data_IF_119506515203
#
_entry.id   IF_119506515203
#
_cell.length_a   1.000
_cell.length_b   1.000
_cell.length_c   1.000
_cell.angle_alpha   90.00
_cell.angle_beta   90.00
_cell.angle_gamma   90.00
#
_symmetry.space_group_name_H-M   'P 1'
#
loop_
_entity.id
_entity.type
_entity.pdbx_description
1 polymer ?
#
# COMPACT_ATOMS: atom_id res chain seq x y z
N UNK A 1 -0.63 13.48 -16.58
CA UNK A 1 -2.16 13.34 -15.47
C UNK A 1 -1.99 11.51 -15.23
N UNK A 2 -2.39 10.97 -15.92
CA UNK A 2 -2.03 9.29 -15.69
C UNK A 2 -0.64 8.86 -14.30
N UNK A 3 0.33 9.58 -14.53
CA UNK A 3 1.35 9.28 -14.03
C UNK A 3 1.42 9.82 -12.27
N UNK A 4 0.56 10.56 -11.88
CA UNK A 4 0.19 11.37 -10.96
C UNK A 4 -1.10 10.51 -10.55
N UNK A 5 -2.04 10.22 -10.83
CA UNK A 5 -3.27 9.85 -10.74
C UNK A 5 -2.27 8.39 -10.03
N UNK A 6 -1.79 7.70 -10.70
CA UNK A 6 -0.88 6.20 -10.79
C UNK A 6 -0.64 6.62 -8.76
N UNK A 7 0.26 7.22 -8.98
CA UNK A 7 1.22 7.52 -7.80
C UNK A 7 -0.07 8.23 -6.39
N UNK A 8 -0.59 8.81 -6.73
CA UNK A 8 -1.58 9.34 -5.69
C UNK A 8 -2.46 8.14 -5.63
N UNK A 9 -3.08 7.12 -6.41
CA UNK A 9 -3.62 5.84 -5.68
C UNK A 9 -2.58 4.96 -5.15
N UNK A 10 -1.52 4.68 -5.17
CA UNK A 10 -0.48 4.14 -3.93
C UNK A 10 -0.36 4.39 -2.54
N UNK A 11 -0.31 6.42 -2.75
CA UNK A 11 -0.42 7.22 -1.46
C UNK A 11 -1.37 6.31 -0.66
N UNK A 12 -3.28 6.86 -1.40
CA UNK A 12 -4.04 6.56 -0.70
C UNK A 12 -4.55 5.45 -0.15
N UNK A 13 -3.51 4.55 -0.79
CA UNK A 13 -4.18 2.86 -1.00
C UNK A 13 -3.38 2.56 0.14
N UNK A 14 -2.00 3.11 0.84
CA UNK A 14 -0.70 2.54 1.67
C UNK A 14 -0.02 3.65 2.31
N UNK A 15 -0.57 3.13 3.65
CA UNK A 15 -0.24 4.24 4.39
C UNK A 15 1.38 4.17 4.75
N UNK A 16 1.68 3.03 4.79
CA UNK A 16 3.19 2.37 5.05
C UNK A 16 4.04 3.54 3.76
N UNK A 17 3.65 2.98 2.10
CA UNK A 17 3.90 3.96 1.39
C UNK A 17 3.86 5.49 1.16
N UNK A 18 3.04 6.04 1.95
CA UNK A 18 2.85 7.42 2.28
C UNK A 18 4.29 7.79 3.20
N UNK A 19 4.48 6.92 4.49
CA UNK A 19 5.21 7.40 5.69
C UNK A 19 6.42 7.44 5.28
N UNK A 20 7.14 5.87 4.16
CA UNK A 20 8.06 6.18 3.80
C UNK A 20 8.60 7.03 2.48
N UNK A 21 8.04 6.95 1.80
CA UNK A 21 7.90 7.71 0.73
C UNK A 21 8.08 9.53 0.42
N UNK A 22 6.94 9.70 1.20
CA UNK A 22 6.63 11.08 1.57
C UNK A 22 6.58 11.88 2.96
N UNK A 23 6.28 11.39 3.96
CA UNK A 23 6.51 12.10 5.20
C UNK A 23 7.64 11.56 5.70
N UNK A 24 8.64 10.51 5.56
CA UNK A 24 9.49 10.60 6.11
C UNK A 24 11.10 11.12 5.41
N UNK A 25 10.54 11.57 4.25
CA UNK A 25 11.72 12.51 3.22
C UNK A 25 11.27 14.04 3.77
N UNK A 26 10.47 14.62 4.38
CA UNK A 26 9.88 16.03 4.41
C UNK A 26 10.32 16.82 6.08
N UNK A 27 10.29 14.99 6.76
CA UNK A 27 10.35 15.83 7.82
C UNK A 27 11.74 15.44 8.48
N UNK A 28 12.61 16.02 9.63
CA UNK A 28 13.86 15.69 10.10
C UNK A 28 13.23 14.61 11.18
N UNK A 29 12.67 14.52 11.80
CA UNK A 29 12.40 13.68 12.84
C UNK A 29 11.04 12.53 11.81
N UNK A 30 11.99 11.53 11.44
CA UNK A 30 11.79 10.32 10.68
C UNK A 30 10.25 9.19 12.02
N UNK A 31 9.28 8.87 11.27
CA UNK A 31 9.29 7.87 11.83
C UNK A 31 9.65 6.33 11.44
N UNK A 32 10.44 6.31 12.17
CA UNK A 32 10.67 4.35 12.11
C UNK A 32 9.73 3.31 13.03
N UNK A 33 8.86 2.62 12.09
CA UNK A 33 8.01 1.47 12.05
C UNK A 33 8.29 0.70 12.29
N UNK A 34 8.32 -0.40 13.43
CA UNK A 34 8.61 -2.21 13.48
C UNK A 34 8.11 -2.55 12.45
N UNK A 35 7.95 -3.71 12.09
CA UNK A 35 7.27 -4.65 11.09
C UNK A 35 5.87 -4.60 11.66
N UNK A 36 5.45 -5.12 13.26
CA UNK A 36 4.34 -5.13 14.11
C UNK A 36 3.34 -4.00 13.67
N UNK A 37 4.42 -2.78 14.08
CA UNK A 37 3.33 -1.21 13.61
C UNK A 37 3.03 -1.12 12.37
N UNK A 38 4.05 -1.65 11.65
CA UNK A 38 3.37 -1.16 9.89
C UNK A 38 2.42 -1.98 9.14
N UNK A 39 2.46 -3.42 9.63
CA UNK A 39 0.82 -4.05 9.71
C UNK A 39 -0.58 -3.66 10.69
N UNK A 40 0.08 -3.13 11.62
CA UNK A 40 -1.33 -2.66 12.64
C UNK A 40 -1.67 -1.80 11.94
N UNK A 41 -0.76 -0.50 11.15
CA UNK A 41 -1.24 0.57 10.61
C UNK A 41 -2.05 0.83 9.17
N UNK A 42 -1.11 -0.10 8.56
CA UNK A 42 -1.90 -0.93 7.59
C UNK A 42 -2.86 -1.18 7.46
N UNK A 43 -3.36 -2.22 8.42
CA UNK A 43 -4.73 -3.17 8.47
C UNK A 43 -5.80 -1.95 8.49
N UNK A 44 -5.38 -0.60 9.49
CA UNK A 44 -6.27 0.27 9.98
C UNK A 44 -6.82 1.24 8.93
N UNK A 45 -5.88 1.63 8.01
CA UNK A 45 -5.90 2.48 7.50
C UNK A 45 -5.57 2.08 5.63
N UNK A 46 -5.40 1.03 5.23
CA UNK A 46 -5.30 0.22 3.93
C UNK A 46 -6.68 0.69 3.12
N UNK A 47 -6.67 1.08 1.90
CA UNK A 47 -7.88 1.40 0.74
C UNK A 47 -7.56 0.02 -0.14
N UNK A 48 -8.70 -0.42 -0.34
CA UNK A 48 -9.03 -1.05 -1.51
C UNK A 48 -8.63 -0.33 -2.85
N UNK A 49 -8.59 -0.48 -3.71
CA UNK A 49 -9.03 0.55 -4.93
C UNK A 49 -10.22 -0.17 -5.32
N UNK A 50 -10.72 1.04 -6.13
CA UNK A 50 -12.02 1.19 -7.19
C UNK A 50 -11.63 0.37 -8.23
N UNK A 51 -12.86 -0.44 -8.31
CA UNK A 51 -12.93 -1.77 -9.46
C UNK A 51 -14.21 -1.66 -10.34
N UNK A 52 -13.91 -1.47 -11.68
CA UNK A 52 -15.02 -1.55 -12.47
C UNK A 52 -16.09 -2.56 -12.56
N UNK A 53 -15.61 -3.97 -12.28
CA UNK A 53 -16.27 -4.94 -12.51
C UNK A 53 -15.49 -6.49 -11.44
N UNK A 54 -16.12 -7.27 -11.21
CA UNK A 54 -15.86 -8.63 -10.16
C UNK A 54 -15.04 -9.19 -10.86
N UNK A 55 -14.48 -9.13 -12.03
CA UNK A 55 -13.01 -10.14 -12.68
C UNK A 55 -11.97 -9.69 -12.10
N UNK A 56 -11.87 -7.96 -12.36
CA UNK A 56 -10.90 -6.91 -11.92
C UNK A 56 -10.29 -7.06 -10.50
N UNK A 57 -11.73 -7.19 -9.53
CA UNK A 57 -11.45 -7.73 -7.86
C UNK A 57 -11.07 -8.82 -7.54
N UNK A 58 -11.29 -10.18 -8.75
CA UNK A 58 -10.46 -11.43 -8.41
C UNK A 58 -9.55 -11.76 -8.62
N UNK A 59 -9.43 -10.85 -9.75
CA UNK A 59 -7.43 -10.99 -10.43
C UNK A 59 -6.86 -10.06 -9.49
N UNK A 60 -7.04 -9.01 -9.00
CA UNK A 60 -6.33 -8.50 -7.87
C UNK A 60 -5.95 -8.82 -6.84
N UNK A 61 -6.89 -9.79 -6.17
CA UNK A 61 -6.63 -10.77 -5.04
C UNK A 61 -5.98 -11.85 -5.12
N UNK A 62 -6.21 -12.49 -6.53
CA UNK A 62 -5.54 -13.55 -6.68
C UNK A 62 -3.50 -13.35 -6.32
N UNK A 63 -3.55 -12.19 -7.32
CA UNK A 63 -2.06 -11.52 -7.44
C UNK A 63 -1.40 -11.07 -6.26
N UNK A 64 -2.68 -10.44 -5.15
CA UNK A 64 -2.24 -10.39 -3.77
C UNK A 64 -1.71 -11.55 -3.03
N UNK A 65 -2.45 -12.87 -2.83
CA UNK A 65 -2.08 -13.76 -2.41
C UNK A 65 -0.62 -14.97 -3.22
N UNK A 66 -0.94 -14.37 -4.23
CA UNK A 66 0.43 -15.39 -5.02
C UNK A 66 1.61 -14.12 -4.73
N UNK A 67 1.78 -13.06 -4.27
CA UNK A 67 2.62 -12.31 -3.54
C UNK A 67 2.81 -12.37 -2.06
N UNK A 68 2.01 -12.69 -1.44
CA UNK A 68 2.18 -13.07 -0.18
C UNK A 68 2.99 -14.36 -0.18
N UNK A 69 2.15 -15.30 -1.19
CA UNK A 69 3.10 -16.62 -1.07
C UNK A 69 4.49 -16.66 -1.18
N UNK A 70 5.07 -15.78 -2.06
CA UNK A 70 6.27 -15.13 -2.00
C UNK A 70 6.94 -14.47 -0.84
N UNK A 71 6.43 -13.95 0.17
CA UNK A 71 6.91 -13.53 0.94
C UNK A 71 6.87 -11.70 0.99
N UNK A 72 6.17 -11.56 -0.19
CA UNK A 72 5.96 -10.03 0.74
C UNK A 72 5.09 -9.66 1.10
N UNK A 73 5.26 -8.95 2.23
CA UNK A 73 4.50 -7.86 3.05
C UNK A 73 3.26 -7.08 2.48
N UNK A 74 1.90 -7.33 3.34
CA UNK A 74 1.10 -6.32 2.61
C UNK A 74 0.98 -4.87 1.82
N UNK A 75 1.63 -4.75 3.24
CA UNK A 75 2.19 -2.74 2.42
C UNK A 75 3.30 -2.90 1.77
N UNK A 76 3.70 -4.08 0.57
CA UNK A 76 5.01 -4.17 -0.19
C UNK A 76 4.18 -4.40 -1.33
N UNK A 77 2.62 -4.65 -1.37
CA UNK A 77 2.17 -4.99 -2.50
C UNK A 77 1.50 -3.85 -2.96
N UNK A 78 1.91 -3.41 -4.38
CA UNK A 78 1.03 -2.34 -5.26
C UNK A 78 1.35 -2.51 -6.50
#
# INVERSE_FOLDING_TARGET
>A
MEDFLKEFNRVRCNPIYFIEKYYNVRNESKLELTEEQKQKLFDKYKMIPLFDDFESINKYNDRIDELKKQGYKDWEIH
#
